data_IF_862896488789
#
_entry.id   IF_862896488789
#
_cell.length_a   1.000
_cell.length_b   1.000
_cell.length_c   1.000
_cell.angle_alpha   90.00
_cell.angle_beta   90.00
_cell.angle_gamma   90.00
#
_symmetry.space_group_name_H-M   'P 1'
#
loop_
_entity.id
_entity.type
_entity.pdbx_description
1 polymer ?
#
# COMPACT_ATOMS: atom_id res chain seq x y z
N UNK A 1 -7.32 9.42 27.10
CA UNK A 1 -6.41 8.86 27.41
C UNK A 1 -5.61 8.37 26.68
N UNK A 2 -4.04 8.61 26.67
CA UNK A 2 -3.15 7.77 25.90
C UNK A 2 -2.93 6.50 26.56
N UNK A 3 -2.89 5.31 25.73
CA UNK A 3 -2.40 4.03 26.27
C UNK A 3 -1.35 3.39 25.37
N UNK A 4 -0.40 2.44 26.13
CA UNK A 4 0.40 1.91 25.42
C UNK A 4 0.11 0.64 25.75
N UNK A 5 0.86 -0.22 24.40
CA UNK A 5 0.51 -2.02 24.58
C UNK A 5 2.19 -2.46 23.60
N UNK A 6 1.74 -3.91 23.91
CA UNK A 6 3.11 -4.06 23.31
C UNK A 6 2.94 -5.45 22.37
N UNK A 7 3.34 -4.94 20.87
CA UNK A 7 3.41 -5.80 20.16
C UNK A 7 5.03 -6.82 19.75
N UNK A 8 4.26 -7.92 20.19
CA UNK A 8 5.69 -8.96 19.92
C UNK A 8 5.73 -9.69 18.50
N UNK A 9 7.20 -8.96 18.45
CA UNK A 9 7.64 -9.33 17.12
C UNK A 9 8.00 -10.93 16.83
N UNK A 10 7.97 -11.74 17.61
CA UNK A 10 8.04 -13.25 17.56
C UNK A 10 6.88 -14.26 17.67
N UNK A 11 5.81 -14.07 17.58
CA UNK A 11 4.78 -14.45 17.75
C UNK A 11 4.52 -14.94 16.03
N UNK A 12 3.55 -16.07 16.48
CA UNK A 12 3.17 -16.74 15.04
C UNK A 12 2.14 -15.71 13.84
N UNK A 13 3.30 -15.56 12.99
CA UNK A 13 2.46 -14.41 12.06
C UNK A 13 1.25 -14.67 11.08
N UNK A 14 0.77 -16.17 11.38
CA UNK A 14 -0.21 -16.43 10.52
C UNK A 14 -1.02 -15.24 9.84
N UNK A 15 -2.07 -14.19 11.41
CA UNK A 15 -2.58 -13.70 10.75
C UNK A 15 -2.28 -12.11 9.83
N UNK A 16 -1.33 -11.85 10.13
CA UNK A 16 -0.52 -10.81 9.53
C UNK A 16 0.12 -11.35 8.07
N UNK A 17 0.54 -12.79 7.91
CA UNK A 17 0.72 -13.18 6.74
C UNK A 17 -0.37 -13.56 5.48
N UNK A 18 -1.73 -13.95 6.42
CA UNK A 18 -2.79 -14.08 5.49
C UNK A 18 -3.46 -12.40 5.01
N UNK A 19 -2.83 -11.36 5.91
CA UNK A 19 -3.09 -9.94 4.82
C UNK A 19 -2.62 -9.60 4.51
N UNK A 20 -0.61 -10.04 4.07
CA UNK A 20 0.09 -9.77 3.35
C UNK A 20 -0.24 -10.31 1.75
N UNK A 21 -0.83 -11.85 2.15
CA UNK A 21 -1.16 -12.43 1.35
C UNK A 21 -2.30 -12.15 0.09
N UNK A 22 -3.28 -11.30 0.73
CA UNK A 22 -4.44 -10.85 0.15
C UNK A 22 -4.06 -9.49 -0.47
N UNK A 23 -3.27 -8.69 -0.03
CA UNK A 23 -2.42 -7.41 -0.38
C UNK A 23 -1.81 -7.93 -1.74
N UNK A 24 -0.71 -8.98 -2.03
CA UNK A 24 0.06 -9.06 -2.85
C UNK A 24 -0.86 -9.62 -3.76
N UNK A 25 -1.80 -10.11 -3.79
CA UNK A 25 -2.62 -10.72 -4.68
C UNK A 25 -3.60 -9.64 -5.55
N UNK A 26 -4.02 -8.80 -4.85
CA UNK A 26 -4.61 -7.29 -4.80
C UNK A 26 -3.43 -7.03 -6.08
N UNK A 27 -2.58 -6.52 -5.75
CA UNK A 27 -1.57 -6.34 -6.48
C UNK A 27 -1.69 -6.47 -7.66
N UNK A 28 -1.40 -7.95 -7.74
CA UNK A 28 -1.48 -8.54 -9.15
C UNK A 28 -2.89 -8.52 -9.76
N UNK A 29 -4.05 -8.58 -9.31
CA UNK A 29 -4.78 -7.58 -10.02
C UNK A 29 -4.75 -6.57 -10.22
N UNK A 30 -4.80 -5.57 -9.70
CA UNK A 30 -4.29 -4.11 -10.24
C UNK A 30 -3.18 -3.93 -11.41
N UNK A 31 -1.91 -4.72 -11.17
CA UNK A 31 -1.33 -4.47 -12.29
C UNK A 31 -2.14 -5.24 -13.96
N UNK A 32 -2.78 -6.27 -13.46
CA UNK A 32 -3.52 -6.71 -14.86
C UNK A 32 -4.24 -5.89 -15.40
N UNK A 33 -5.09 -5.45 -14.52
CA UNK A 33 -5.87 -4.77 -15.04
C UNK A 33 -5.62 -3.20 -15.38
N UNK A 34 -4.63 -3.04 -15.23
CA UNK A 34 -3.73 -1.68 -15.76
C UNK A 34 -3.02 -2.46 -17.14
N UNK A 35 -2.88 -3.58 -17.29
CA UNK A 35 -2.07 -4.21 -18.59
C UNK A 35 -3.51 -4.53 -19.30
N UNK A 36 -4.07 -5.15 -19.02
CA UNK A 36 -5.64 -5.58 -20.03
C UNK A 36 -6.34 -3.97 -20.20
N UNK A 37 -6.32 -2.40 -19.86
CA UNK A 37 -6.50 -1.49 -20.48
C UNK A 37 -5.33 -0.78 -21.54
N UNK A 38 -3.70 -0.95 -21.19
CA UNK A 38 -3.38 -0.63 -22.49
C UNK A 38 -3.86 -1.66 -23.06
N UNK A 39 -3.63 -2.87 -23.61
CA UNK A 39 -4.19 -3.96 -24.50
C UNK A 39 -5.37 -3.50 -25.04
N UNK A 40 -6.00 -2.99 -24.79
CA UNK A 40 -7.52 -2.42 -24.77
C UNK A 40 -7.41 -1.08 -25.84
N UNK A 41 -6.45 0.23 -25.31
CA UNK A 41 -6.24 0.76 -25.99
C UNK A 41 -5.55 0.73 -27.35
N UNK A 42 -4.35 -0.37 -27.01
CA UNK A 42 -3.35 -0.49 -28.11
C UNK A 42 -4.43 -1.62 -29.22
N UNK A 43 -5.69 -2.10 -29.05
CA UNK A 43 -6.35 -3.07 -30.20
C UNK A 43 -7.36 -1.90 -30.45
N UNK A 44 -7.59 -0.83 -29.36
CA UNK A 44 -8.59 0.02 -30.63
C UNK A 44 -7.69 0.76 -31.92
N UNK A 45 -6.67 1.17 -31.09
CA UNK A 45 -5.46 1.79 -32.22
C UNK A 45 -5.30 1.14 -33.39
N UNK A 46 -5.65 -0.55 -33.03
CA UNK A 46 -5.34 -1.36 -34.65
C UNK A 46 -6.32 -1.75 -35.19
N UNK A 47 -7.65 -0.96 -34.94
CA UNK A 47 -9.20 -1.43 -35.26
C UNK A 47 -9.73 -2.93 -35.21
N UNK A 48 -8.86 -3.59 -34.22
CA UNK A 48 -9.40 -4.99 -33.99
C UNK A 48 -10.30 -4.86 -33.08
N UNK A 49 -11.74 -5.46 -33.80
CA UNK A 49 -12.95 -5.04 -32.34
C UNK A 49 -12.66 -6.74 -31.76
N UNK A 50 -12.34 -7.42 -32.20
CA UNK A 50 -12.40 -8.80 -31.27
C UNK A 50 -11.40 -8.99 -29.98
N UNK A 51 -10.37 -8.28 -30.41
CA UNK A 51 -8.99 -8.13 -29.50
C UNK A 51 -9.52 -6.78 -28.51
N UNK A 52 -9.97 -5.81 -29.20
CA UNK A 52 -10.83 -4.79 -28.12
C UNK A 52 -11.53 -5.47 -26.79
N UNK A 53 -12.71 -6.01 -27.64
CA UNK A 53 -13.78 -6.82 -26.65
C UNK A 53 -12.94 -7.51 -25.94
N UNK A 54 -12.47 -8.38 -26.01
CA UNK A 54 -11.66 -9.37 -25.04
C UNK A 54 -10.65 -8.40 -24.34
N UNK A 55 -10.31 -7.42 -24.51
CA UNK A 55 -9.81 -6.43 -23.30
C UNK A 55 -10.58 -5.76 -22.70
N UNK A 56 -11.42 -5.79 -22.88
CA UNK A 56 -12.63 -4.65 -22.27
C UNK A 56 -13.42 -5.96 -20.90
N UNK A 57 -13.41 -6.89 -21.16
CA UNK A 57 -14.17 -7.88 -20.41
C UNK A 57 -13.06 -8.12 -19.52
N UNK A 58 -11.66 -8.53 -20.10
CA UNK A 58 -10.75 -8.80 -18.86
C UNK A 58 -10.31 -7.58 -18.20
N UNK A 59 -10.46 -6.07 -18.70
CA UNK A 59 -10.14 -5.20 -18.01
C UNK A 59 -11.46 -5.24 -16.76
N UNK A 60 -12.47 -5.36 -17.07
CA UNK A 60 -13.78 -5.69 -16.28
C UNK A 60 -13.52 -6.54 -14.79
N UNK A 61 -12.76 -7.49 -15.57
CA UNK A 61 -13.18 -8.91 -14.57
C UNK A 61 -11.86 -8.59 -13.68
N UNK A 62 -10.69 -8.12 -13.99
CA UNK A 62 -9.75 -7.55 -13.26
C UNK A 62 -9.79 -6.70 -12.06
N UNK A 63 -10.74 -5.19 -12.55
CA UNK A 63 -10.81 -4.62 -11.91
C UNK A 63 -12.31 -4.72 -10.67
N UNK A 64 -13.09 -5.78 -10.90
CA UNK A 64 -13.98 -6.46 -9.96
C UNK A 64 -13.59 -6.98 -9.25
N UNK A 65 -12.10 -8.10 -9.56
CA UNK A 65 -11.23 -9.09 -8.44
C UNK A 65 -10.23 -7.97 -7.47
N UNK A 66 -9.70 -7.10 -7.99
CA UNK A 66 -9.37 -6.29 -6.90
C UNK A 66 -10.03 -5.01 -6.34
N UNK A 67 -11.20 -4.66 -6.53
CA UNK A 67 -11.92 -4.15 -5.79
C UNK A 67 -12.37 -5.30 -4.51
N UNK A 68 -13.26 -6.37 -5.02
CA UNK A 68 -13.76 -7.39 -4.59
C UNK A 68 -12.64 -7.98 -2.98
N UNK A 69 -11.35 -8.02 -3.69
CA UNK A 69 -9.96 -7.72 -2.52
C UNK A 69 -9.73 -6.68 -1.69
N UNK A 70 -10.28 -5.65 -2.40
CA UNK A 70 -9.94 -4.08 -1.58
C UNK A 70 -11.05 -4.28 0.18
N UNK A 71 -12.24 -4.68 -0.44
CA UNK A 71 -13.56 -5.06 0.83
C UNK A 71 -12.86 -5.72 1.35
N UNK A 72 -12.07 -6.99 1.01
CA UNK A 72 -12.11 -7.90 2.32
C UNK A 72 -10.59 -7.30 2.58
N UNK A 73 -9.67 -6.33 2.53
CA UNK A 73 -8.45 -6.12 3.05
C UNK A 73 -8.84 -5.16 4.59
N UNK A 74 -9.98 -3.82 4.17
CA UNK A 74 -10.53 -3.48 4.72
C UNK A 74 -11.20 -4.43 6.03
N UNK A 75 -11.96 -4.92 5.29
CA UNK A 75 -12.67 -5.93 6.47
C UNK A 75 -11.51 -6.39 7.38
N UNK A 76 -10.18 -6.77 7.44
CA UNK A 76 -9.42 -7.20 8.20
C UNK A 76 -9.25 -6.66 9.47
N UNK A 77 -9.11 -4.90 9.30
CA UNK A 77 -9.33 -4.00 10.27
C UNK A 77 -10.60 -3.90 11.05
N UNK A 78 -11.46 -3.95 10.35
CA UNK A 78 -12.94 -3.97 11.44
C UNK A 78 -12.97 -5.05 11.58
N UNK A 79 -12.88 -6.27 11.36
CA UNK A 79 -12.91 -7.79 11.70
C UNK A 79 -12.74 -8.06 13.28
N UNK A 80 -11.43 -7.01 13.73
CA UNK A 80 -10.52 -7.73 15.05
C UNK A 80 -11.38 -6.48 15.93
N UNK A 81 -12.18 -5.94 15.42
CA UNK A 81 -13.32 -5.05 16.43
C UNK A 81 -14.55 -5.82 16.57
N UNK A 82 -14.82 -6.70 15.50
CA UNK A 82 -16.12 -7.02 16.05
C UNK A 82 -16.59 -8.02 16.98
N UNK A 83 -17.76 -7.66 17.38
CA UNK A 83 -18.16 -8.45 18.41
C UNK A 83 -18.86 -9.94 18.19
N UNK A 84 -17.47 -10.81 18.56
CA UNK A 84 -17.80 -12.54 18.50
C UNK A 84 -16.87 -12.95 17.39
N UNK A 85 -15.88 -11.93 17.16
CA UNK A 85 -14.54 -12.13 16.69
C UNK A 85 -13.75 -13.27 17.23
N UNK A 86 -13.09 -14.46 16.18
CA UNK A 86 -12.44 -15.17 17.64
C UNK A 86 -11.12 -14.42 17.53
N UNK A 87 -10.38 -13.49 16.79
CA UNK A 87 -9.24 -12.59 17.01
C UNK A 87 -9.41 -11.20 17.26
N UNK A 88 -10.60 -10.49 18.16
CA UNK A 88 -10.79 -9.67 18.68
C UNK A 88 -9.24 -8.98 19.99
N UNK A 89 -8.98 -7.80 19.53
CA UNK A 89 -8.32 -7.04 19.96
C UNK A 89 -8.14 -5.29 19.60
N UNK A 90 -9.23 -4.71 20.88
CA UNK A 90 -9.31 -3.39 20.67
C UNK A 90 -7.73 -2.15 20.60
N UNK A 91 -6.86 -3.01 21.42
CA UNK A 91 -5.63 -2.28 20.78
C UNK A 91 -4.86 -2.51 20.08
N UNK A 92 -4.56 -3.59 19.13
CA UNK A 92 -4.26 -3.78 17.63
C UNK A 92 -5.28 -2.90 17.08
N UNK A 93 -6.53 -2.24 16.99
CA UNK A 93 -7.33 -1.83 16.11
C UNK A 93 -6.46 -0.36 16.22
N UNK A 94 -6.29 0.33 17.83
CA UNK A 94 -6.25 1.65 18.25
C UNK A 94 -4.58 1.93 17.58
N UNK A 95 -4.08 0.73 18.06
CA UNK A 95 -2.67 0.91 17.12
C UNK A 95 -2.52 1.54 16.15
N UNK A 96 -3.43 0.72 14.83
CA UNK A 96 -3.32 0.70 13.61
C UNK A 96 -4.19 2.16 13.45
N UNK A 97 -4.99 2.46 14.07
CA UNK A 97 -5.54 4.15 13.98
C UNK A 97 -4.80 5.49 14.03
N UNK A 98 -3.90 4.80 15.64
CA UNK A 98 -3.13 6.04 15.53
C UNK A 98 -2.55 6.00 14.80
N UNK A 99 -1.63 5.47 14.51
CA UNK A 99 -0.33 5.60 13.45
C UNK A 99 -0.79 5.78 12.37
N UNK A 100 -2.46 5.32 11.75
CA UNK A 100 -2.39 5.89 10.61
C UNK A 100 -3.12 7.26 10.26
N UNK A 101 -3.59 7.72 11.94
CA UNK A 101 -3.99 9.46 11.27
C UNK A 101 -2.64 10.29 12.09
N UNK A 102 -1.59 9.76 12.72
CA UNK A 102 -0.34 10.36 12.83
C UNK A 102 0.82 10.72 11.49
N UNK A 103 0.39 9.42 10.67
CA UNK A 103 1.08 9.46 9.54
C UNK A 103 0.12 10.56 8.71
N UNK A 104 -0.77 10.54 8.66
CA UNK A 104 -1.39 11.35 7.21
C UNK A 104 -1.50 13.20 7.68
N UNK A 105 -1.21 13.22 9.17
CA UNK A 105 -0.93 14.55 10.08
C UNK A 105 -0.13 15.28 9.21
N UNK A 106 1.10 14.04 9.43
CA UNK A 106 2.97 14.42 9.40
C UNK A 106 2.78 14.62 7.80
N UNK A 107 2.30 13.62 7.21
CA UNK A 107 2.26 14.01 5.51
C UNK A 107 1.68 15.67 5.32
N UNK A 108 0.60 16.09 6.07
CA UNK A 108 -0.54 17.19 5.65
C UNK A 108 0.58 18.33 6.10
N UNK A 109 1.19 18.39 7.53
CA UNK A 109 1.97 19.16 7.79
C UNK A 109 3.18 19.69 6.59
N UNK A 110 3.70 18.14 5.98
CA UNK A 110 4.67 19.27 4.90
C UNK A 110 4.03 19.31 4.11
N UNK A 111 2.93 18.68 3.33
CA UNK A 111 2.74 19.41 2.38
C UNK A 111 1.74 20.95 2.59
N UNK A 112 1.54 21.17 3.65
CA UNK A 112 1.27 22.87 3.58
C UNK A 112 2.38 23.70 3.70
N UNK A 113 3.44 23.28 3.94
CA UNK A 113 4.84 23.87 3.78
C UNK A 113 5.23 24.36 2.17
N UNK A 114 4.53 23.61 1.66
CA UNK A 114 5.10 23.25 -0.05
C UNK A 114 4.22 23.69 -0.63
N UNK A 115 3.14 23.60 -0.34
CA UNK A 115 1.33 24.44 -0.98
C UNK A 115 0.48 24.14 -0.20
N UNK A 116 -1.03 24.41 -0.09
CA UNK A 116 -2.12 24.14 0.52
C UNK A 116 -2.69 22.71 0.10
N UNK A 117 -3.33 22.35 1.44
CA UNK A 117 -4.31 21.22 1.32
C UNK A 117 -5.89 21.90 1.37
N UNK A 118 -6.64 20.94 0.60
CA UNK A 118 -7.97 21.02 0.64
C UNK A 118 -8.60 20.36 1.24
N UNK A 119 -8.44 19.09 1.15
CA UNK A 119 -9.30 18.02 1.82
C UNK A 119 -8.03 16.89 2.49
N UNK A 120 -8.68 16.50 3.69
CA UNK A 120 -8.05 15.54 4.14
C UNK A 120 -9.17 14.33 4.71
N UNK A 121 -8.77 12.89 4.10
CA UNK A 121 -9.56 11.99 4.58
C UNK A 121 -8.40 11.05 5.19
N UNK A 122 -9.07 9.72 5.53
CA UNK A 122 -8.21 8.85 6.14
C UNK A 122 -6.79 8.43 5.91
N UNK A 123 -7.00 8.17 4.56
CA UNK A 123 -5.38 8.17 3.90
C UNK A 123 -5.56 8.78 2.65
N UNK A 124 -5.67 9.74 2.63
CA UNK A 124 -5.81 10.56 1.52
C UNK A 124 -5.32 12.20 1.29
N UNK A 125 -5.06 12.79 0.58
CA UNK A 125 -4.61 14.39 0.95
C UNK A 125 -5.24 14.86 -0.65
N UNK A 126 -5.86 15.45 -0.67
CA UNK A 126 -6.29 16.15 -1.79
C UNK A 126 -6.12 17.98 -1.49
N UNK A 127 -4.69 18.49 -2.25
CA UNK A 127 -3.52 19.57 -2.10
C UNK A 127 -3.52 20.43 -3.73
N UNK A 128 -3.48 21.40 -3.58
CA UNK A 128 -2.99 22.33 -4.75
C UNK A 128 -1.25 22.50 -3.99
N UNK A 129 -0.05 22.44 -5.26
CA UNK A 129 0.98 22.89 -5.57
C UNK A 129 0.84 24.02 -6.31
N UNK A 130 2.05 24.84 -6.30
CA UNK A 130 2.78 25.57 -7.37
C UNK A 130 2.88 25.13 -8.24
N UNK A 131 2.89 25.41 -9.62
CA UNK A 131 2.91 24.88 -10.91
C UNK A 131 4.46 25.12 -10.98
N UNK A 132 5.13 25.87 -10.93
CA UNK A 132 6.52 25.18 -10.44
C UNK A 132 7.50 24.20 -9.44
N UNK A 133 6.35 24.14 -8.83
CA UNK A 133 7.05 22.83 -7.75
C UNK A 133 7.45 21.47 -8.47
N UNK A 134 8.44 20.45 -8.51
CA UNK A 134 8.70 19.75 -9.18
C UNK A 134 7.70 18.69 -8.98
N UNK A 135 7.22 17.66 -10.47
CA UNK A 135 6.50 16.97 -10.82
C UNK A 135 6.97 15.60 -11.09
N UNK A 136 7.36 15.36 -12.21
CA UNK A 136 7.37 14.05 -13.28
C UNK A 136 8.66 14.11 -13.57
N UNK A 137 9.45 13.13 -13.36
CA UNK A 137 11.08 12.91 -13.43
C UNK A 137 11.10 11.06 -14.45
N UNK A 138 11.68 11.75 -15.13
CA UNK A 138 12.26 10.26 -16.04
C UNK A 138 13.66 10.44 -15.71
N UNK A 139 14.18 9.07 -14.91
CA UNK A 139 15.67 8.20 -15.12
C UNK A 139 15.54 7.48 -15.99
N UNK A 140 16.43 7.85 -16.40
CA UNK A 140 17.34 6.71 -17.59
C UNK A 140 18.63 6.09 -16.84
N UNK A 141 18.08 4.25 -16.51
CA UNK A 141 19.32 3.41 -16.23
C UNK A 141 20.09 3.13 -17.22
N UNK A 142 21.46 3.01 -16.65
CA UNK A 142 22.46 1.63 -17.35
C UNK A 142 22.09 0.65 -18.34
N UNK A 143 20.60 0.34 -18.27
CA UNK A 143 20.22 -0.49 -18.66
C UNK A 143 19.44 -0.31 -20.30
N UNK A 144 19.18 1.08 -20.14
CA UNK A 144 18.36 1.70 -21.33
C UNK A 144 17.08 1.65 -21.07
N UNK A 145 16.46 1.28 -19.69
CA UNK A 145 15.10 1.53 -19.05
C UNK A 145 15.14 2.85 -18.66
N UNK A 146 13.91 3.37 -18.69
CA UNK A 146 13.56 4.47 -17.74
C UNK A 146 12.85 4.53 -16.77
N UNK A 147 12.61 5.45 -15.68
CA UNK A 147 11.80 5.12 -14.27
C UNK A 147 11.18 6.42 -14.23
N UNK A 148 10.00 6.80 -14.13
CA UNK A 148 9.08 7.43 -13.97
C UNK A 148 9.16 7.68 -12.55
N UNK A 149 9.26 9.11 -12.09
CA UNK A 149 9.55 9.36 -10.25
C UNK A 149 8.60 10.39 -10.35
N UNK A 150 7.41 10.62 -9.73
CA UNK A 150 6.46 10.88 -9.10
C UNK A 150 7.19 11.89 -7.82
N UNK A 151 7.67 13.89 -7.89
CA UNK A 151 8.63 14.01 -6.78
C UNK A 151 7.86 13.88 -5.83
N UNK A 152 6.63 14.76 -5.61
CA UNK A 152 5.99 14.54 -4.43
C UNK A 152 5.56 13.70 -3.68
N UNK A 153 5.07 11.75 -4.45
CA UNK A 153 5.06 11.31 -3.58
C UNK A 153 6.72 10.48 -3.24
N UNK A 154 7.15 10.62 -4.18
CA UNK A 154 8.65 10.41 -3.44
C UNK A 154 9.27 10.85 -2.47
N UNK A 155 8.71 12.12 -2.02
CA UNK A 155 8.96 12.32 -1.18
C UNK A 155 8.40 12.29 0.07
N UNK A 156 6.89 12.31 0.29
CA UNK A 156 6.03 11.81 1.21
C UNK A 156 6.51 10.14 1.77
N UNK A 157 6.85 9.51 0.38
CA UNK A 157 7.59 7.96 0.84
C UNK A 157 8.68 7.80 1.82
N UNK A 158 9.61 8.91 1.15
CA UNK A 158 11.14 9.56 1.93
C UNK A 158 10.64 9.66 3.50
N UNK A 159 9.99 10.53 3.85
CA UNK A 159 9.76 10.65 4.70
C UNK A 159 8.95 9.74 6.01
N UNK A 160 7.85 9.34 5.42
CA UNK A 160 7.15 7.91 5.82
C UNK A 160 8.20 6.45 6.10
N UNK A 161 9.27 6.52 5.30
CA UNK A 161 10.39 5.27 5.88
C UNK A 161 11.26 5.65 7.00
N UNK A 162 11.87 7.13 6.82
CA UNK A 162 12.56 7.60 7.87
C UNK A 162 11.56 7.23 8.87
N UNK A 163 10.61 7.91 9.42
CA UNK A 163 9.49 7.70 10.44
C UNK A 163 8.69 6.66 11.00
N UNK A 164 8.69 5.80 10.15
CA UNK A 164 7.35 4.90 10.00
C UNK A 164 8.16 3.09 10.31
N UNK A 165 9.09 3.34 9.86
CA UNK A 165 9.78 1.46 9.55
C UNK A 165 9.96 0.85 10.73
N UNK A 166 9.74 -0.07 10.56
CA UNK A 166 9.79 -1.18 11.83
C UNK A 166 11.50 -1.70 11.90
N UNK A 167 12.20 -1.13 12.75
CA UNK A 167 13.13 -1.71 12.42
C UNK A 167 13.58 -3.13 13.29
N UNK A 168 12.50 -3.29 14.22
CA UNK A 168 11.76 -4.56 15.19
C UNK A 168 11.57 -5.42 14.62
N UNK A 169 11.32 -5.57 13.31
CA UNK A 169 10.62 -6.92 12.60
C UNK A 169 11.23 -8.09 12.52
N UNK A 170 11.07 -9.65 13.44
CA UNK A 170 11.57 -10.40 13.74
C UNK A 170 10.71 -11.68 12.60
N UNK A 171 11.41 -12.28 12.26
CA UNK A 171 10.92 -13.60 11.47
C UNK A 171 11.80 -14.90 11.61
N UNK A 172 11.06 -15.81 11.55
CA UNK A 172 11.34 -17.06 12.05
C UNK A 172 12.22 -17.70 10.75
N UNK A 173 13.32 -18.17 10.89
CA UNK A 173 14.63 -18.90 10.05
C UNK A 173 14.18 -19.98 9.66
N UNK A 174 14.38 -20.67 8.74
CA UNK A 174 14.24 -21.62 8.15
C UNK A 174 15.09 -22.80 8.19
N UNK A 175 15.73 -22.87 9.98
CA UNK A 175 16.77 -24.19 10.18
C UNK A 175 15.95 -25.36 10.54
N UNK A 176 17.02 -26.52 9.71
CA UNK A 176 16.62 -27.65 10.45
C UNK A 176 16.29 -28.15 11.77
N UNK A 177 15.00 -28.44 11.77
CA UNK A 177 14.10 -28.62 12.70
C UNK A 177 14.53 -28.77 14.37
N UNK A 178 16.17 -28.00 14.94
CA UNK A 178 16.17 -27.92 16.01
C UNK A 178 16.66 -27.52 16.49
N UNK A 179 17.29 -25.85 16.09
CA UNK A 179 17.32 -24.82 16.69
C UNK A 179 15.95 -23.79 16.04
N UNK A 180 15.32 -22.99 17.15
CA UNK A 180 14.44 -22.32 16.86
C UNK A 180 15.45 -20.74 17.04
N UNK A 181 15.05 -19.95 15.54
CA UNK A 181 16.72 -18.95 15.40
C UNK A 181 15.52 -17.72 14.81
N UNK A 182 15.36 -16.23 15.29
CA UNK A 182 15.18 -15.25 14.24
C UNK A 182 15.79 -14.57 13.74
N UNK A 183 15.57 -13.96 12.65
CA UNK A 183 16.37 -12.68 12.29
C UNK A 183 15.32 -11.65 12.56
N UNK A 184 15.98 -10.26 12.67
CA UNK A 184 15.90 -9.26 12.59
C UNK A 184 16.04 -8.33 11.48
N UNK A 185 15.07 -7.64 10.91
CA UNK A 185 15.23 -6.76 9.41
C UNK A 185 14.26 -5.83 9.94
N UNK A 186 14.59 -4.98 8.28
CA UNK A 186 13.66 -3.75 9.45
C UNK A 186 12.62 -3.44 7.90
N UNK A 187 11.38 -3.33 8.05
CA UNK A 187 10.17 -3.64 7.30
C UNK A 187 9.43 -2.53 7.21
N UNK A 188 9.04 -1.78 6.09
CA UNK A 188 8.48 -0.63 6.24
C UNK A 188 7.45 -0.83 4.73
N UNK A 189 5.90 -1.13 4.42
CA UNK A 189 5.47 -1.24 3.71
C UNK A 189 3.91 -0.54 3.06
N UNK A 190 4.42 0.59 3.66
CA UNK A 190 3.75 2.11 3.64
C UNK A 190 4.24 3.18 2.24
N UNK A 191 3.28 3.08 1.42
CA UNK A 191 3.65 4.09 0.47
C UNK A 191 2.51 4.94 -0.05
N UNK A 192 2.38 6.06 -0.25
CA UNK A 192 1.80 6.85 -1.07
C UNK A 192 1.70 7.06 -2.41
N UNK A 193 0.67 6.53 -3.01
CA UNK A 193 0.77 7.01 -4.70
C UNK A 193 0.00 8.09 -5.42
N UNK A 194 0.40 8.83 -6.41
CA UNK A 194 -0.32 9.59 -6.97
C UNK A 194 -1.55 9.19 -8.50
#
# INVERSE_FOLDING_TARGET
EQRTDTVCMRENSFYVDTVKAFRDRRYDYKLFTKEWKNKKVSADKKGDAVARKVAEDMEVLMDSLQLAHKCILNSFYGYVMRKGARWRSMEMAGIVTHTGAALIKQARELVEQVGRPLELDTDGIWCILPTSFPQDFKIKMKDGSTVKVGYPCAMLNADVHENYTNHQYQELQKTDNKSIKYATHSECSIFFEL
#
